data_IF_626501497844
#
_entry.id   IF_626501497844
#
_cell.length_a   1.000
_cell.length_b   1.000
_cell.length_c   1.000
_cell.angle_alpha   90.00
_cell.angle_beta   90.00
_cell.angle_gamma   90.00
#
_symmetry.space_group_name_H-M   'P 1'
#
loop_
_entity.id
_entity.type
_entity.pdbx_description
1 polymer ?
#
# COMPACT_ATOMS: atom_id res chain seq x y z
N UNK A 1 15.47 -2.50 11.33
CA UNK A 1 15.40 -3.86 10.38
C UNK A 1 14.44 -3.09 9.36
N UNK A 2 14.99 -2.91 8.30
CA UNK A 2 13.69 -1.86 6.69
C UNK A 2 12.82 -3.42 6.77
N UNK A 3 11.82 -3.21 6.82
CA UNK A 3 10.93 -4.06 6.65
C UNK A 3 10.45 -4.04 4.68
N UNK A 4 10.33 -5.31 4.72
CA UNK A 4 9.78 -5.77 3.21
C UNK A 4 8.53 -5.03 2.88
N UNK A 5 8.60 -4.64 1.49
CA UNK A 5 6.86 -5.02 1.11
C UNK A 5 6.21 -5.88 0.49
N UNK A 6 4.71 -5.91 1.25
CA UNK A 6 4.37 -7.18 1.10
C UNK A 6 3.84 -7.09 -0.69
N UNK A 7 3.77 -6.19 -1.17
CA UNK A 7 3.99 -6.53 -2.87
C UNK A 7 5.00 -7.24 -3.71
N UNK A 8 6.22 -6.13 -4.06
CA UNK A 8 6.90 -6.22 -4.79
C UNK A 8 8.37 -6.91 -4.07
N UNK A 9 8.07 -6.93 -2.62
CA UNK A 9 9.27 -7.70 -1.61
C UNK A 9 10.96 -6.69 -1.52
N UNK A 10 10.32 -5.14 -2.11
CA UNK A 10 11.70 -4.28 -1.72
C UNK A 10 11.58 -4.08 -0.04
N UNK A 11 12.89 -4.01 0.14
CA UNK A 11 13.51 -3.42 1.46
C UNK A 11 13.62 -1.82 1.53
N UNK A 12 12.47 -1.47 2.41
CA UNK A 12 12.16 -0.04 2.10
C UNK A 12 11.89 0.38 3.55
N UNK A 13 12.63 1.25 4.52
CA UNK A 13 12.07 1.96 5.88
C UNK A 13 10.90 2.70 6.00
N UNK A 14 10.31 3.27 4.53
CA UNK A 14 9.30 3.98 4.46
C UNK A 14 7.74 3.29 3.87
N UNK A 15 7.40 2.35 4.32
CA UNK A 15 6.19 1.58 4.01
C UNK A 15 5.31 1.87 4.82
N UNK A 16 3.72 2.00 3.95
CA UNK A 16 2.80 2.06 4.37
C UNK A 16 1.73 1.11 4.93
N UNK A 17 0.70 1.49 5.68
CA UNK A 17 -0.02 -0.03 6.24
C UNK A 17 -1.39 0.77 4.68
N UNK A 18 -1.55 -0.54 4.43
CA UNK A 18 -2.84 -0.02 2.97
C UNK A 18 -3.92 0.21 4.35
N UNK A 19 -5.09 0.81 3.86
CA UNK A 19 -6.59 0.61 5.12
C UNK A 19 -6.91 -0.75 5.11
N UNK A 20 -6.98 -1.01 4.04
CA UNK A 20 -8.58 -1.95 3.70
C UNK A 20 -7.87 -3.47 3.98
N UNK A 21 -6.56 -3.99 3.73
CA UNK A 21 -6.18 -5.17 3.59
C UNK A 21 -5.16 -5.26 5.12
N UNK A 22 -4.46 -4.10 5.76
CA UNK A 22 -3.49 -3.91 6.83
C UNK A 22 -1.72 -4.17 6.40
N UNK A 23 -1.93 -4.54 4.97
CA UNK A 23 -0.61 -4.57 4.40
C UNK A 23 0.29 -3.20 4.21
N UNK A 24 1.80 -3.92 4.86
CA UNK A 24 2.54 -2.67 4.85
C UNK A 24 3.34 -2.50 3.17
N UNK A 25 3.01 -1.56 2.74
CA UNK A 25 3.72 -1.83 1.12
C UNK A 25 4.20 -0.52 0.97
N UNK A 26 5.02 -0.42 -0.06
CA UNK A 26 5.75 0.50 -0.48
C UNK A 26 4.94 1.70 -1.39
N UNK A 27 5.49 3.14 -1.67
CA UNK A 27 5.04 4.27 -1.99
C UNK A 27 4.70 3.47 -3.62
N UNK A 28 5.32 3.10 -4.22
CA UNK A 28 5.39 2.11 -5.77
C UNK A 28 4.09 1.32 -5.65
N UNK A 29 4.04 0.62 -5.05
CA UNK A 29 3.21 -0.50 -4.61
C UNK A 29 1.76 0.26 -3.90
N UNK A 30 1.93 1.21 -3.17
CA UNK A 30 0.22 1.95 -3.10
C UNK A 30 0.19 3.57 -3.39
N UNK A 31 -0.67 3.68 -3.68
CA UNK A 31 -1.01 4.93 -4.41
C UNK A 31 -1.91 5.84 -2.89
N UNK A 32 -1.50 6.98 -3.17
CA UNK A 32 -1.53 8.24 -2.13
C UNK A 32 -3.07 8.56 -2.67
N UNK A 33 -4.31 8.22 -3.01
CA UNK A 33 -5.57 8.39 -3.07
C UNK A 33 -6.66 7.40 -3.74
N UNK A 34 -7.40 7.54 -2.25
CA UNK A 34 -8.80 7.50 -2.35
C UNK A 34 -9.88 7.53 -1.36
N UNK A 35 -10.28 8.43 -2.62
CA UNK A 35 -11.13 9.90 -2.04
C UNK A 35 -11.28 10.25 -0.95
N UNK A 36 -10.59 10.38 0.34
CA UNK A 36 -10.52 10.44 1.14
C UNK A 36 -9.53 10.88 2.31
N UNK A 37 -8.16 10.73 1.25
CA UNK A 37 -6.49 11.06 1.72
C UNK A 37 -6.55 9.44 2.85
N UNK A 38 -6.44 8.69 2.61
CA UNK A 38 -6.17 7.44 3.10
C UNK A 38 -5.37 6.54 2.29
N UNK A 39 -4.49 5.89 2.81
CA UNK A 39 -3.37 5.04 1.94
C UNK A 39 -4.01 3.58 2.04
N UNK A 40 -3.99 2.99 0.38
CA UNK A 40 -4.24 1.74 -0.39
C UNK A 40 -3.19 1.21 -1.13
N UNK A 41 -3.21 -0.15 -0.92
CA UNK A 41 -2.32 -0.48 -1.99
C UNK A 41 -3.03 -0.90 -3.43
N UNK A 42 -2.35 -0.77 -4.32
CA UNK A 42 -2.39 -1.37 -6.00
C UNK A 42 -3.51 -2.15 -5.98
N UNK A 43 -4.10 -3.31 -5.44
CA UNK A 43 -4.80 -4.53 -5.59
C UNK A 43 -5.78 -4.41 -4.98
N UNK A 44 -5.96 -3.54 -3.68
CA UNK A 44 -7.56 -3.18 -2.72
C UNK A 44 -7.97 -1.56 -3.68
N UNK A 45 -7.06 -0.81 -4.52
CA UNK A 45 -7.73 0.08 -5.41
C UNK A 45 -8.62 -0.73 -6.41
N UNK A 46 -7.30 -1.49 -7.11
CA UNK A 46 -8.50 -2.56 -8.24
C UNK A 46 -9.75 -3.13 -7.66
N UNK A 47 -9.68 -3.64 -6.55
CA UNK A 47 -11.08 -4.22 -6.41
C UNK A 47 -11.79 -3.57 -5.58
N UNK A 48 -11.82 -2.22 -5.37
CA UNK A 48 -12.98 -1.21 -5.01
C UNK A 48 -13.26 -0.24 -5.74
N UNK A 49 -13.28 -0.90 -6.96
CA UNK A 49 -13.82 -0.05 -8.69
C UNK A 49 -14.92 -1.22 -9.37
N UNK A 50 -16.11 -1.17 -9.00
CA UNK A 50 -17.25 -1.58 -9.31
C UNK A 50 -18.49 -1.23 -8.15
#
# INVERSE_FOLDING_TARGET
MPDLCAICGTEDNDLRECKLCGQHVCRECGDGDHRRGEFACVYCQEEGGD
#
